data_IF_665818079003
#
_entry.id   IF_665818079003
#
_cell.length_a   1.000
_cell.length_b   1.000
_cell.length_c   1.000
_cell.angle_alpha   90.00
_cell.angle_beta   90.00
_cell.angle_gamma   90.00
#
_symmetry.space_group_name_H-M   'P 1'
#
loop_
_entity.id
_entity.type
_entity.pdbx_description
1 polymer ?
#
# COMPACT_ATOMS: atom_id res chain seq x y z
N UNK A 1 3.59 35.68 -32.57
CA UNK A 1 2.32 33.90 -32.35
C UNK A 1 3.44 33.17 -31.89
N UNK A 2 4.13 32.68 -31.74
CA UNK A 2 5.58 31.55 -31.46
C UNK A 2 5.70 31.90 -30.18
N UNK A 3 6.15 32.88 -30.06
CA UNK A 3 6.56 33.30 -28.09
C UNK A 3 5.68 32.15 -27.28
N UNK A 4 4.17 32.77 -27.46
CA UNK A 4 3.00 32.09 -26.31
C UNK A 4 3.04 30.67 -26.39
N UNK A 5 3.16 29.53 -27.81
CA UNK A 5 3.51 28.58 -27.30
C UNK A 5 4.25 27.75 -27.08
N UNK A 6 5.45 28.74 -27.16
CA UNK A 6 6.88 27.80 -26.18
C UNK A 6 6.89 28.21 -24.49
N UNK A 7 5.41 29.39 -24.81
CA UNK A 7 5.98 29.89 -22.87
C UNK A 7 5.34 28.53 -22.72
N UNK A 8 3.62 28.13 -22.64
CA UNK A 8 3.46 27.61 -22.53
C UNK A 8 3.79 25.85 -22.29
N UNK A 9 4.85 25.73 -23.40
CA UNK A 9 5.10 24.38 -22.92
C UNK A 9 6.53 24.61 -22.10
N UNK A 10 7.47 25.35 -21.92
CA UNK A 10 8.44 25.84 -21.13
C UNK A 10 8.05 25.72 -19.58
N UNK A 11 6.13 26.25 -19.45
CA UNK A 11 6.32 26.04 -18.11
C UNK A 11 6.05 24.87 -17.16
N UNK A 12 5.08 23.99 -18.73
CA UNK A 12 4.53 22.63 -18.73
C UNK A 12 5.84 22.00 -18.32
N UNK A 13 7.19 21.97 -18.90
CA UNK A 13 8.54 21.67 -18.31
C UNK A 13 9.04 21.75 -17.20
N UNK A 14 9.03 22.78 -16.68
CA UNK A 14 9.33 23.56 -15.50
C UNK A 14 8.70 22.55 -14.67
N UNK A 15 7.42 22.56 -14.60
CA UNK A 15 6.75 21.79 -13.65
C UNK A 15 6.77 20.40 -13.32
N UNK A 16 7.10 19.98 -14.19
CA UNK A 16 7.63 18.41 -14.70
C UNK A 16 8.85 17.87 -13.96
N UNK A 17 9.64 18.70 -14.37
CA UNK A 17 11.03 19.05 -14.04
C UNK A 17 10.92 18.85 -12.35
N UNK A 18 10.60 20.33 -12.03
CA UNK A 18 10.14 20.55 -10.28
C UNK A 18 9.85 19.25 -9.59
N UNK A 19 8.82 18.91 -10.07
CA UNK A 19 7.94 17.24 -9.67
C UNK A 19 9.14 16.06 -9.48
N UNK A 20 10.09 16.05 -10.83
CA UNK A 20 10.85 14.83 -10.56
C UNK A 20 12.00 15.11 -9.99
N UNK A 21 12.79 16.54 -10.05
CA UNK A 21 13.69 17.08 -8.48
C UNK A 21 13.12 16.88 -7.33
N UNK A 22 11.52 17.01 -6.81
CA UNK A 22 11.12 16.64 -5.62
C UNK A 22 11.37 15.02 -5.23
N UNK A 23 11.03 14.13 -6.48
CA UNK A 23 11.14 12.86 -6.37
C UNK A 23 12.12 12.05 -5.91
N UNK A 24 13.32 13.12 -6.44
CA UNK A 24 14.66 12.66 -6.27
C UNK A 24 15.49 13.24 -5.25
N UNK A 25 14.97 14.00 -4.91
CA UNK A 25 15.26 14.66 -3.18
C UNK A 25 15.34 14.24 -2.20
N UNK A 26 13.44 14.22 -2.06
CA UNK A 26 13.11 13.64 -0.78
C UNK A 26 11.51 11.93 -1.44
N UNK A 27 12.37 10.87 -1.62
CA UNK A 27 11.43 9.67 -2.13
C UNK A 27 10.42 10.01 -0.68
N UNK A 28 10.38 10.28 0.49
CA UNK A 28 9.39 9.97 1.35
C UNK A 28 7.76 10.74 0.84
N UNK A 29 8.78 12.10 0.41
CA UNK A 29 6.98 12.75 -0.62
C UNK A 29 6.06 12.07 -1.41
N UNK A 30 7.04 11.82 -1.97
CA UNK A 30 6.10 11.08 -3.28
C UNK A 30 5.15 9.71 -2.49
N UNK A 31 6.10 9.15 -1.21
CA UNK A 31 5.46 7.78 -1.07
C UNK A 31 4.06 8.65 -0.11
N UNK A 32 4.21 9.44 0.90
CA UNK A 32 2.88 10.19 1.32
C UNK A 32 1.54 10.83 0.57
N UNK A 33 2.50 11.39 -0.83
CA UNK A 33 1.17 11.71 -1.85
C UNK A 33 0.92 10.57 -2.33
N UNK A 34 1.45 9.60 -2.58
CA UNK A 34 0.85 8.25 -3.46
C UNK A 34 -0.36 7.64 -2.44
N UNK A 35 0.13 7.54 -0.67
CA UNK A 35 -0.19 6.64 0.18
C UNK A 35 -1.90 7.54 0.24
N UNK A 36 -1.90 8.94 0.29
CA UNK A 36 -3.28 9.38 0.51
C UNK A 36 -3.82 9.41 -0.70
N UNK A 37 -2.86 9.39 -2.03
CA UNK A 37 -4.00 9.40 -3.28
C UNK A 37 -4.77 7.85 -3.18
N UNK A 38 -4.07 6.91 -2.67
CA UNK A 38 -4.63 5.46 -2.44
C UNK A 38 -5.38 5.06 -1.39
N UNK A 39 -5.49 6.05 -0.20
CA UNK A 39 -6.69 6.10 0.66
C UNK A 39 -7.87 6.70 0.13
N UNK A 40 -7.39 7.77 -0.08
CA UNK A 40 -8.54 8.40 -1.21
C UNK A 40 -9.43 7.66 -2.13
N UNK A 41 -8.92 7.15 -2.52
CA UNK A 41 -9.12 6.04 -3.94
C UNK A 41 -10.18 5.46 -3.15
N UNK A 42 -9.80 4.53 -1.99
CA UNK A 42 -10.41 3.50 -1.45
C UNK A 42 -11.47 3.82 -0.51
N UNK A 43 -11.76 4.91 -0.22
CA UNK A 43 -12.87 5.79 0.07
C UNK A 43 -13.67 5.93 -0.65
N UNK A 44 -13.53 6.25 -2.13
CA UNK A 44 -14.11 6.28 -3.29
C UNK A 44 -14.78 4.97 -3.75
N UNK A 45 -14.25 3.80 -3.72
CA UNK A 45 -14.65 2.46 -3.46
C UNK A 45 -13.70 2.13 -5.14
N UNK A 46 -12.84 2.51 -5.29
CA UNK A 46 -11.88 2.23 -6.59
C UNK A 46 -10.90 2.09 -6.30
N UNK A 47 -11.21 0.55 -6.23
CA UNK A 47 -9.96 -0.39 -5.46
C UNK A 47 -9.09 0.00 -6.15
N UNK A 48 -9.36 -1.22 -7.50
CA UNK A 48 -8.55 -1.21 -8.62
C UNK A 48 -7.39 -0.18 -8.57
N UNK A 49 -7.99 1.10 -8.64
CA UNK A 49 -6.85 2.33 -9.04
C UNK A 49 -5.85 2.26 -7.80
N UNK A 50 -7.13 2.29 -6.57
CA UNK A 50 -5.94 2.37 -5.28
C UNK A 50 -4.69 1.30 -5.33
N UNK A 51 -5.05 -0.25 -5.66
CA UNK A 51 -3.73 -1.10 -5.72
C UNK A 51 -3.18 -0.40 -6.42
N UNK A 52 -3.02 0.68 -7.97
CA UNK A 52 -2.38 0.44 -8.74
C UNK A 52 -1.39 1.88 -8.28
N UNK A 53 -1.83 2.64 -7.57
CA UNK A 53 -1.03 2.97 -6.55
C UNK A 53 -0.66 3.14 -5.79
N UNK A 54 -0.83 2.14 -4.50
CA UNK A 54 -0.12 1.24 -3.87
C UNK A 54 1.10 0.83 -4.15
N UNK A 55 0.75 0.16 -5.38
CA UNK A 55 2.21 -0.69 -5.84
C UNK A 55 3.25 0.72 -6.82
N UNK A 56 2.72 1.73 -7.03
CA UNK A 56 3.40 2.61 -7.58
C UNK A 56 4.57 3.13 -5.90
N UNK A 57 4.12 3.26 -5.34
CA UNK A 57 4.52 3.55 -3.98
C UNK A 57 5.76 2.49 -3.43
N UNK A 58 4.73 1.00 -3.36
CA UNK A 58 5.91 0.45 -3.29
C UNK A 58 7.01 -0.27 -4.16
N UNK A 59 7.11 0.84 -5.26
CA UNK A 59 8.38 0.47 -6.15
C UNK A 59 9.45 1.48 -6.07
N UNK A 60 8.74 2.64 -4.95
CA UNK A 60 9.73 3.50 -4.33
C UNK A 60 10.14 3.12 -3.10
N UNK A 61 9.35 1.95 -2.13
CA UNK A 61 9.60 1.82 -1.09
C UNK A 61 9.24 0.55 -0.66
N UNK A 62 9.73 -0.93 -0.87
CA UNK A 62 9.04 -2.16 -1.26
C UNK A 62 8.68 -2.47 0.16
N UNK A 63 9.47 -2.13 1.32
CA UNK A 63 9.23 -2.56 2.29
C UNK A 63 8.35 -2.15 3.32
N UNK A 64 7.41 -0.58 2.94
CA UNK A 64 6.79 0.61 3.63
C UNK A 64 5.48 -0.53 3.97
N UNK A 65 5.36 -0.54 5.37
CA UNK A 65 4.29 -1.09 6.23
C UNK A 65 2.57 -0.84 6.21
N UNK A 66 2.71 0.51 6.12
CA UNK A 66 1.74 1.03 6.07
C UNK A 66 0.95 1.09 4.64
N UNK A 67 1.83 1.27 3.44
CA UNK A 67 1.36 1.03 2.34
C UNK A 67 0.89 -0.34 1.80
N UNK A 68 1.93 -1.77 2.62
CA UNK A 68 1.76 -2.52 2.48
C UNK A 68 0.21 -3.18 3.35
N UNK A 69 -0.13 -2.63 4.19
CA UNK A 69 -1.43 -3.29 4.95
C UNK A 69 -2.68 -2.60 4.12
N UNK A 70 -2.66 -1.30 3.73
CA UNK A 70 -3.40 -0.73 2.83
C UNK A 70 -3.99 -1.42 1.40
N UNK A 71 -2.89 -2.26 1.09
CA UNK A 71 -2.42 -2.98 -0.16
C UNK A 71 -3.58 -4.12 -0.16
N UNK A 72 -3.17 -5.03 0.78
CA UNK A 72 -3.53 -6.18 1.94
C UNK A 72 -4.84 -5.76 1.79
N UNK A 73 -5.40 -4.92 2.25
CA UNK A 73 -7.12 -4.44 2.70
C UNK A 73 -7.83 -4.38 1.75
N UNK A 74 -6.72 -3.45 0.97
CA UNK A 74 -7.77 -3.32 -0.74
C UNK A 74 -7.82 -4.89 -2.19
N UNK A 75 -6.75 -5.75 -1.58
CA UNK A 75 -6.58 -6.95 -2.36
C UNK A 75 -7.78 -7.92 -1.40
N UNK A 76 -7.75 -7.92 -0.20
CA UNK A 76 -8.88 -8.44 0.64
C UNK A 76 -10.22 -8.10 0.50
N UNK A 77 -10.57 -6.83 -0.02
CA UNK A 77 -11.99 -6.34 -0.37
C UNK A 77 -12.32 -6.65 -1.96
N UNK A 78 -11.49 -7.03 -2.74
CA UNK A 78 -12.01 -7.68 -4.29
C UNK A 78 -11.68 -8.89 -4.15
N UNK A 79 -11.92 -9.38 -3.18
CA UNK A 79 -11.67 -11.10 -2.80
C UNK A 79 -10.56 -12.18 -3.45
N UNK A 80 -9.35 -11.22 -3.63
CA UNK A 80 -8.02 -11.89 -4.14
C UNK A 80 -7.62 -12.09 -2.86
N UNK A 81 -7.71 -12.95 -2.12
CA UNK A 81 -7.38 -13.39 -0.83
C UNK A 81 -6.27 -13.98 -0.73
N UNK A 82 -5.54 -15.02 -2.32
CA UNK A 82 -4.21 -15.51 -2.09
C UNK A 82 -2.89 -14.08 -2.02
N UNK A 83 -3.77 -13.01 -3.25
CA UNK A 83 -2.64 -11.84 -3.29
C UNK A 83 -2.54 -11.25 -1.76
N UNK A 84 -3.80 -11.01 -1.35
CA UNK A 84 -3.88 -10.27 0.25
C UNK A 84 -2.89 -11.20 1.32
N UNK A 85 -3.12 -12.38 0.81
CA UNK A 85 -2.02 -13.02 2.05
C UNK A 85 -0.59 -12.73 1.58
N UNK A 86 -0.08 -12.70 0.53
CA UNK A 86 1.38 -12.50 0.01
C UNK A 86 1.63 -11.16 1.05
N UNK A 87 0.59 -10.26 0.49
CA UNK A 87 1.08 -8.62 1.26
C UNK A 87 0.92 -9.10 2.06
N UNK A 88 0.58 -9.20 3.69
CA UNK A 88 0.20 -10.17 4.86
C UNK A 88 1.73 -10.35 5.10
N UNK A 89 2.12 -11.95 4.40
CA UNK A 89 3.34 -12.37 4.56
C UNK A 89 4.59 -11.20 4.41
N UNK A 90 4.49 -10.12 3.46
CA UNK A 90 5.58 -9.14 3.39
C UNK A 90 5.67 -8.47 4.59
N UNK A 91 4.18 -7.73 5.14
CA UNK A 91 4.54 -7.56 6.34
C UNK A 91 5.52 -8.35 7.71
N UNK A 92 4.92 -9.54 7.54
CA UNK A 92 5.49 -10.09 8.61
C UNK A 92 7.09 -10.54 8.32
N UNK A 93 7.62 -10.50 6.79
CA UNK A 93 8.96 -10.65 6.65
C UNK A 93 9.13 -9.62 7.18
N UNK A 94 9.27 -8.07 7.37
CA UNK A 94 9.49 -6.75 8.06
C UNK A 94 9.51 -6.77 9.24
N UNK A 95 8.40 -7.14 10.02
CA UNK A 95 7.98 -7.16 11.25
C UNK A 95 7.17 -8.55 11.74
N UNK A 96 7.95 -9.52 11.88
CA UNK A 96 7.57 -10.73 12.26
C UNK A 96 6.43 -10.34 13.61
N UNK A 97 6.12 -9.55 13.95
CA UNK A 97 5.53 -9.47 15.52
C UNK A 97 4.34 -8.48 15.38
N UNK A 98 4.21 -8.03 14.00
CA UNK A 98 2.90 -7.14 13.86
C UNK A 98 1.78 -8.01 14.33
N UNK A 99 1.02 -7.60 15.04
CA UNK A 99 -0.03 -8.55 15.55
C UNK A 99 -1.13 -7.61 14.20
N UNK A 100 -2.00 -7.25 13.94
CA UNK A 100 -2.31 -6.92 12.53
C UNK A 100 -2.33 -7.23 11.67
N UNK A 101 -1.10 -8.02 11.04
CA UNK A 101 -1.08 -8.11 10.16
C UNK A 101 -1.37 -9.97 10.25
N UNK A 102 -1.10 -10.62 11.37
CA UNK A 102 -1.55 -11.07 11.90
C UNK A 102 -2.83 -12.31 11.78
N UNK A 103 -3.85 -10.47 12.57
CA UNK A 103 -4.97 -10.83 12.39
C UNK A 103 -5.65 -10.16 11.19
N UNK A 104 -5.25 -9.82 9.80
CA UNK A 104 -5.77 -9.75 9.04
C UNK A 104 -5.76 -11.04 8.38
N UNK A 105 -4.43 -11.61 8.41
CA UNK A 105 -3.83 -13.00 7.71
C UNK A 105 -4.95 -13.65 8.00
N UNK A 106 -5.72 -14.20 9.36
CA UNK A 106 -6.40 -14.95 10.22
C UNK A 106 -8.01 -14.53 9.39
N UNK A 107 -7.71 -12.88 9.14
CA UNK A 107 -9.41 -13.35 8.61
C UNK A 107 -9.51 -12.98 6.84
N UNK A 108 -8.50 -13.06 6.61
CA UNK A 108 -7.84 -13.73 5.18
C UNK A 108 -8.75 -15.58 4.93
N UNK A 109 -8.13 -16.07 5.97
CA UNK A 109 -8.44 -17.63 6.08
C UNK A 109 -9.94 -17.90 6.08
N UNK A 110 -10.25 -17.24 7.50
CA UNK A 110 -11.59 -17.61 7.89
C UNK A 110 -12.78 -17.09 6.22
N UNK A 111 -12.30 -16.08 5.57
CA UNK A 111 -13.31 -15.80 4.26
C UNK A 111 -13.21 -17.19 3.60
N UNK A 112 -11.63 -17.81 3.16
CA UNK A 112 -11.36 -18.43 2.80
C UNK A 112 -11.98 -20.43 3.24
N UNK A 113 -12.76 -20.32 4.43
CA UNK A 113 -13.21 -21.49 5.15
C UNK A 113 -12.41 -22.01 5.96
N UNK A 114 -11.03 -21.81 5.82
CA UNK A 114 -9.46 -22.23 6.40
C UNK A 114 -9.43 -21.91 7.47
N UNK A 115 -10.07 -22.37 8.47
CA UNK A 115 -10.41 -22.19 9.93
C UNK A 115 -9.24 -22.49 11.08
N UNK A 116 -8.85 -23.77 10.98
CA UNK A 116 -7.50 -24.03 11.72
C UNK A 116 -6.64 -22.86 11.57
N UNK A 117 -6.13 -22.48 10.43
CA UNK A 117 -5.25 -21.37 9.50
C UNK A 117 -5.72 -20.42 9.92
N UNK A 118 -6.98 -20.10 9.87
CA UNK A 118 -7.50 -18.55 10.83
C UNK A 118 -6.91 -18.51 12.71
N UNK A 119 -7.18 -19.52 13.18
CA UNK A 119 -7.14 -19.78 14.18
C UNK A 119 -6.01 -20.03 15.06
N UNK A 120 -4.79 -20.17 14.56
CA UNK A 120 -3.24 -20.44 14.16
C UNK A 120 -2.95 -18.50 13.97
N UNK A 121 -3.47 -18.09 13.21
CA UNK A 121 -3.24 -16.72 12.81
C UNK A 121 -3.72 -15.31 13.93
N UNK A 122 -4.68 -15.51 14.51
CA UNK A 122 -5.02 -15.04 15.28
C UNK A 122 -4.34 -15.08 16.55
N UNK A 123 -4.40 -16.63 17.34
CA UNK A 123 -3.00 -16.87 18.52
C UNK A 123 -2.10 -16.09 18.09
N UNK A 124 -1.25 -16.30 17.05
CA UNK A 124 0.07 -15.54 16.67
C UNK A 124 -0.20 -14.14 17.01
N UNK A 125 -1.31 -13.23 16.84
CA UNK A 125 -1.34 -11.95 16.46
C UNK A 125 -1.97 -11.62 18.74
N UNK A 126 -2.44 -12.62 18.98
CA UNK A 126 -2.52 -12.26 20.64
C UNK A 126 -1.11 -12.89 21.23
N UNK A 127 -0.65 -13.59 20.65
CA UNK A 127 1.07 -13.73 21.11
C UNK A 127 1.61 -12.45 20.87
N UNK A 128 1.81 -11.72 19.62
CA UNK A 128 2.60 -10.65 19.45
C UNK A 128 2.07 -9.46 20.27
N UNK A 129 0.86 -9.24 20.40
CA UNK A 129 0.08 -8.58 21.74
C UNK A 129 0.58 -8.04 23.11
N UNK A 130 0.78 -9.56 23.76
CA UNK A 130 1.59 -9.76 24.85
C UNK A 130 3.13 -9.76 25.50
N UNK A 131 3.72 -9.54 24.17
CA UNK A 131 5.27 -9.04 24.19
C UNK A 131 5.57 -7.69 24.80
N UNK A 132 4.71 -6.73 24.69
CA UNK A 132 4.81 -5.25 25.27
C UNK A 132 4.55 -5.15 26.65
#
# INVERSE_FOLDING_TARGET
>A
MFGKKKKKTEEVKSEEIVTKERSLVDPSYNIKKLYKKGVNLMADEKLDDAIEVFEQALRIEPDNIEVLMKLGYARFHLEDHNDALKVYDKVLEVDVTNPEAWNLKGLVHYEQKKYAQALDAVNKAIESDKTY
#
